data_IF_115787005851
#
_entry.id   IF_115787005851
#
_cell.length_a   1.000
_cell.length_b   1.000
_cell.length_c   1.000
_cell.angle_alpha   90.00
_cell.angle_beta   90.00
_cell.angle_gamma   90.00
#
_symmetry.space_group_name_H-M   'P 1'
#
loop_
_entity.id
_entity.type
_entity.pdbx_description
1 polymer ?
#
# COMPACT_ATOMS: atom_id res chain seq x y z
N UNK A 1 0.28 7.09 28.79
CA UNK A 1 0.56 6.34 28.53
C UNK A 1 0.68 5.90 26.73
N UNK A 2 1.47 5.82 26.05
CA UNK A 2 1.11 5.74 24.55
C UNK A 2 -0.24 5.00 24.39
N UNK A 3 -0.82 5.99 23.67
CA UNK A 3 -2.41 5.53 23.06
C UNK A 3 -1.82 4.71 22.08
N UNK A 4 -2.36 3.56 22.16
CA UNK A 4 -2.33 2.33 20.74
C UNK A 4 -2.73 2.53 19.63
N UNK A 5 -2.49 3.03 19.04
CA UNK A 5 -2.37 3.48 17.71
C UNK A 5 -2.86 2.83 17.15
N UNK A 6 -4.49 3.14 16.89
CA UNK A 6 -5.51 2.59 15.85
C UNK A 6 -4.91 2.63 14.96
N UNK A 7 -5.13 1.49 13.80
CA UNK A 7 -4.70 1.18 12.49
C UNK A 7 -6.13 2.57 11.76
N UNK A 8 -5.75 3.53 11.09
CA UNK A 8 -6.78 4.12 10.58
C UNK A 8 -7.30 3.82 9.04
N UNK A 9 -8.36 4.18 8.86
CA UNK A 9 -9.27 3.52 7.93
C UNK A 9 -8.92 4.74 6.57
N UNK A 10 -8.07 4.77 5.72
CA UNK A 10 -7.84 5.48 5.04
C UNK A 10 -8.99 5.46 3.48
N UNK A 11 -8.85 4.31 2.79
CA UNK A 11 -10.15 3.91 2.32
C UNK A 11 -10.78 2.05 2.34
N UNK A 12 -11.78 2.40 1.78
CA UNK A 12 -12.37 0.72 1.79
C UNK A 12 -12.75 0.19 0.26
N UNK A 13 -12.64 -0.76 0.11
CA UNK A 13 -12.94 -1.64 -1.63
C UNK A 13 -13.25 -0.52 -2.50
N UNK A 14 -11.72 -0.27 -2.45
CA UNK A 14 -11.46 0.53 -4.24
C UNK A 14 -10.91 -0.55 -4.83
N UNK A 15 -11.24 -0.26 -6.23
CA UNK A 15 -11.13 -0.82 -7.32
C UNK A 15 -9.86 -0.73 -7.30
N UNK A 16 -9.01 -1.72 -7.91
CA UNK A 16 -7.28 -2.25 -7.95
C UNK A 16 -6.56 -1.04 -8.33
N UNK A 17 -7.00 -0.66 -9.35
CA UNK A 17 -6.73 0.89 -10.35
C UNK A 17 -6.38 2.23 -9.46
N UNK A 18 -7.63 2.59 -8.39
CA UNK A 18 -7.62 3.35 -8.17
C UNK A 18 -6.70 3.51 -6.67
N UNK A 19 -6.73 2.19 -5.74
CA UNK A 19 -5.84 1.67 -5.01
C UNK A 19 -4.52 2.36 -5.38
N UNK A 20 -4.13 1.54 -6.84
CA UNK A 20 -2.58 1.65 -6.99
C UNK A 20 -2.11 3.86 -6.88
N UNK A 21 -3.34 4.16 -7.57
CA UNK A 21 -3.03 5.75 -8.22
C UNK A 21 -2.84 6.03 -6.51
N UNK A 22 -3.78 5.99 -5.44
CA UNK A 22 -3.46 6.28 -4.15
C UNK A 22 -1.92 6.26 -3.99
N UNK A 23 -1.84 4.88 -3.67
CA UNK A 23 -0.34 4.05 -3.47
C UNK A 23 0.99 5.20 -3.85
N UNK A 24 0.97 5.18 -5.37
CA UNK A 24 1.76 6.48 -6.26
C UNK A 24 1.93 7.47 -5.54
N UNK A 25 0.66 8.09 -5.03
CA UNK A 25 0.46 9.62 -4.17
C UNK A 25 1.86 9.52 -3.35
N UNK A 26 1.76 8.66 -2.62
CA UNK A 26 2.04 8.14 -0.81
C UNK A 26 3.67 8.11 -1.15
N UNK A 27 4.49 8.67 0.30
CA UNK A 27 5.83 8.83 0.19
C UNK A 27 6.25 7.53 -0.17
N UNK A 28 7.96 7.36 -0.75
CA UNK A 28 8.45 6.12 -0.83
C UNK A 28 7.99 5.16 0.38
N UNK A 29 8.11 3.72 0.15
CA UNK A 29 7.76 2.77 1.05
C UNK A 29 8.30 1.61 0.25
N UNK A 30 8.25 0.36 0.89
CA UNK A 30 8.07 -0.70 1.16
C UNK A 30 7.65 -1.64 1.46
N UNK A 31 7.72 -3.16 0.86
CA UNK A 31 6.67 -4.16 1.61
C UNK A 31 7.54 -4.53 2.22
N UNK A 32 6.76 -4.95 3.46
CA UNK A 32 7.69 -6.15 4.60
C UNK A 32 7.46 -7.08 4.54
N UNK A 33 6.12 -7.45 4.54
CA UNK A 33 5.06 -8.41 4.64
C UNK A 33 4.51 -8.42 3.18
N UNK A 34 3.99 -10.19 2.85
CA UNK A 34 2.75 -10.40 1.54
C UNK A 34 2.30 -12.09 2.29
N UNK A 35 1.27 -11.89 2.53
CA UNK A 35 0.47 -13.36 2.84
C UNK A 35 -0.88 -13.44 2.40
N UNK A 36 -0.60 -14.71 2.16
CA UNK A 36 -2.59 -14.99 1.45
C UNK A 36 -3.75 -15.22 3.12
N UNK A 37 -4.36 -14.61 3.23
CA UNK A 37 -5.18 -14.80 4.22
C UNK A 37 -6.51 -15.29 3.96
N UNK A 38 -7.56 -16.08 4.81
CA UNK A 38 -9.04 -15.70 4.54
C UNK A 38 -9.44 -14.51 4.26
N UNK A 39 -10.22 -14.10 3.54
CA UNK A 39 -10.79 -13.10 3.10
C UNK A 39 -11.62 -12.89 4.44
N UNK A 40 -11.31 -11.32 4.77
CA UNK A 40 -12.28 -10.67 5.80
C UNK A 40 -12.61 -8.70 5.40
N UNK A 41 -12.61 -8.68 4.02
CA UNK A 41 -13.00 -7.53 3.58
C UNK A 41 -13.57 -7.10 2.73
N UNK A 42 -14.38 -7.98 2.18
CA UNK A 42 -15.52 -7.99 1.30
C UNK A 42 -16.49 -8.88 1.84
N UNK A 43 -18.18 -8.41 1.47
CA UNK A 43 -18.91 -8.97 2.06
C UNK A 43 -19.63 -10.32 0.85
N UNK A 44 -18.69 -11.03 0.25
CA UNK A 44 -18.75 -12.12 -0.40
C UNK A 44 -19.13 -13.43 0.69
N UNK A 45 -20.01 -14.20 0.63
CA UNK A 45 -20.54 -15.51 1.49
C UNK A 45 -19.76 -16.22 0.76
N UNK A 46 -18.85 -16.88 -0.21
CA UNK A 46 -17.91 -17.71 -0.28
C UNK A 46 -17.10 -17.38 0.05
N UNK A 47 -16.50 -18.49 1.15
CA UNK A 47 -15.06 -18.37 1.45
C UNK A 47 -13.79 -18.58 -0.08
N UNK A 48 -12.87 -17.20 0.34
CA UNK A 48 -12.09 -16.92 -0.58
C UNK A 48 -11.02 -16.10 0.56
N UNK A 49 -9.71 -16.32 -0.50
CA UNK A 49 -8.78 -15.62 0.00
C UNK A 49 -8.40 -14.26 -0.06
N UNK A 50 -7.68 -12.97 0.62
CA UNK A 50 -7.05 -11.95 0.67
C UNK A 50 -5.78 -11.73 -0.03
N UNK A 51 -5.14 -10.93 0.11
CA UNK A 51 -3.82 -10.41 -0.25
C UNK A 51 -3.82 -9.55 1.18
N UNK A 52 -3.22 -10.09 2.33
CA UNK A 52 -2.82 -8.37 3.31
C UNK A 52 -0.79 -8.16 3.09
N UNK A 53 -0.80 -7.59 2.86
CA UNK A 53 0.31 -6.59 2.93
C UNK A 53 0.79 -5.69 4.05
N UNK A 54 1.81 -5.41 4.66
CA UNK A 54 2.36 -4.37 5.28
C UNK A 54 3.30 -3.89 4.31
N UNK A 55 3.27 -2.00 4.37
CA UNK A 55 4.36 -1.34 4.20
C UNK A 55 4.48 -0.95 4.90
N UNK A 56 5.76 -0.22 4.85
CA UNK A 56 7.15 0.71 5.63
C UNK A 56 7.79 2.07 4.66
N UNK A 57 7.50 3.19 5.77
CA UNK A 57 8.55 4.05 4.53
C UNK A 57 9.87 3.83 4.31
N UNK A 58 10.53 4.20 3.22
CA UNK A 58 11.81 4.31 3.02
C UNK A 58 12.32 5.76 2.15
N UNK A 59 11.46 6.43 2.71
CA UNK A 59 11.31 8.19 1.81
C UNK A 59 12.68 9.05 2.39
N UNK A 60 13.72 9.75 1.77
CA UNK A 60 14.74 10.46 1.93
C UNK A 60 14.30 11.20 2.95
N UNK A 61 12.94 12.11 3.11
CA UNK A 61 12.48 12.96 3.90
C UNK A 61 12.62 12.86 5.14
N UNK A 62 11.83 11.08 5.77
CA UNK A 62 11.89 11.02 6.91
C UNK A 62 13.53 10.27 7.46
N UNK A 63 14.09 9.97 6.64
CA UNK A 63 15.50 9.13 7.06
C UNK A 63 16.42 10.66 7.44
N UNK A 64 16.53 11.79 6.72
CA UNK A 64 17.13 13.25 7.10
C UNK A 64 16.18 13.59 8.51
N UNK A 65 15.39 13.34 8.76
CA UNK A 65 14.86 13.72 10.11
C UNK A 65 15.59 12.86 11.08
N UNK A 66 15.24 11.80 10.88
CA UNK A 66 15.88 10.79 11.73
C UNK A 66 16.63 10.13 11.06
N UNK A 67 18.22 9.61 11.00
CA UNK A 67 18.75 8.83 10.46
C UNK A 67 18.57 7.59 11.13
N UNK A 68 18.54 7.77 12.21
CA UNK A 68 18.87 6.48 13.01
C UNK A 68 17.75 5.30 13.97
N UNK A 69 16.70 6.30 13.61
CA UNK A 69 15.12 5.72 13.91
C UNK A 69 14.38 4.89 12.82
N UNK A 70 14.19 3.99 12.15
CA UNK A 70 12.50 3.69 11.08
C UNK A 70 11.60 4.97 11.50
N UNK A 71 11.39 5.23 10.77
CA UNK A 71 9.94 6.39 10.48
C UNK A 71 8.62 5.13 10.79
N UNK A 72 8.18 6.10 11.85
CA UNK A 72 6.66 4.91 12.71
C UNK A 72 5.47 4.77 11.45
N UNK A 73 5.73 5.19 10.70
CA UNK A 73 4.30 5.44 9.64
C UNK A 73 4.31 3.95 8.62
N UNK A 74 3.24 3.25 8.84
CA UNK A 74 2.95 1.72 8.41
C UNK A 74 1.77 1.82 7.28
N UNK A 75 1.32 1.39 6.67
CA UNK A 75 0.47 0.99 6.06
C UNK A 75 0.37 -0.82 5.90
N UNK A 76 -1.17 -0.87 5.74
CA UNK A 76 -2.04 -2.25 5.85
C UNK A 76 -2.66 -1.99 4.14
N UNK A 77 -2.30 -2.79 3.38
CA UNK A 77 -3.25 -3.22 1.95
C UNK A 77 -3.69 -4.75 2.11
N UNK A 78 -4.85 -4.42 1.87
CA UNK A 78 -5.82 -5.71 1.77
C UNK A 78 -6.32 -5.95 0.76
N UNK A 79 -6.01 -6.82 0.25
CA UNK A 79 -6.18 -7.25 -1.78
C UNK A 79 -7.25 -8.06 -1.48
N UNK A 80 -9.05 -8.06 -1.56
CA UNK A 80 -9.34 -9.18 -2.25
C UNK A 80 -9.28 -9.99 -3.48
N UNK A 81 -9.05 -11.01 -3.49
CA UNK A 81 -8.46 -11.84 -4.88
C UNK A 81 -9.60 -12.27 -5.47
N UNK A 82 -10.89 -12.41 -5.01
CA UNK A 82 -12.04 -12.67 -5.46
C UNK A 82 -13.18 -10.97 -6.25
N UNK A 83 -12.95 -10.11 -5.91
CA UNK A 83 -13.75 -8.89 -6.03
C UNK A 83 -12.59 -8.21 -6.53
N UNK A 84 -11.59 -8.55 -6.67
CA UNK A 84 -10.48 -7.24 -6.69
C UNK A 84 -10.41 -5.80 -6.34
N UNK A 85 -10.88 -6.28 -4.98
CA UNK A 85 -11.37 -4.41 -4.19
C UNK A 85 -10.07 -4.36 -3.45
N UNK A 86 -9.79 -3.55 -2.75
CA UNK A 86 -8.33 -2.90 -1.95
C UNK A 86 -9.19 -2.66 -0.88
N UNK A 87 -8.54 -2.52 0.76
CA UNK A 87 -8.62 -1.68 1.51
C UNK A 87 -7.55 -1.55 2.34
N UNK A 88 -7.47 0.02 2.35
CA UNK A 88 -5.62 0.44 2.74
C UNK A 88 -6.30 1.07 4.54
N UNK A 89 -5.26 0.78 5.28
CA UNK A 89 -5.65 1.42 6.41
C UNK A 89 -3.85 2.02 6.77
N UNK A 90 -3.98 2.53 7.26
CA UNK A 90 -2.21 3.65 7.98
C UNK A 90 -2.14 3.66 9.20
N UNK A 91 -0.96 3.50 9.98
CA UNK A 91 -0.59 3.87 11.18
C UNK A 91 0.63 4.61 11.40
N UNK A 92 0.34 5.45 12.17
CA UNK A 92 1.14 6.52 12.94
C UNK A 92 1.70 7.29 11.71
N UNK A 93 2.86 8.36 11.72
CA UNK A 93 3.07 9.15 11.12
C UNK A 93 4.51 9.26 10.32
N UNK A 94 4.53 10.22 9.49
CA UNK A 94 5.68 10.40 8.76
C UNK A 94 6.33 10.99 9.67
N UNK A 95 7.80 11.23 9.69
CA UNK A 95 8.82 11.83 10.35
C UNK A 95 8.76 13.16 9.91
N UNK A 96 8.57 13.40 8.57
CA UNK A 96 8.73 14.52 7.34
C UNK A 96 7.36 14.72 7.23
N UNK A 97 6.97 15.87 6.57
CA UNK A 97 5.07 16.38 6.17
C UNK A 97 5.79 16.40 4.54
N UNK A 98 7.54 17.00 4.37
CA UNK A 98 7.82 17.08 3.20
C UNK A 98 7.68 15.71 1.91
N UNK A 99 6.46 15.88 1.02
CA UNK A 99 6.24 15.43 0.00
C UNK A 99 7.50 15.05 -1.01
N UNK A 100 7.83 13.89 -1.45
CA UNK A 100 9.27 13.96 -2.46
C UNK A 100 8.06 14.24 -3.75
N UNK A 101 8.86 15.22 -4.33
CA UNK A 101 8.63 15.20 -5.96
C UNK A 101 8.83 13.69 -6.35
N UNK A 102 7.44 13.22 -6.21
CA UNK A 102 7.42 11.78 -7.29
C UNK A 102 8.09 11.35 -8.60
N UNK A 103 9.18 10.76 -8.75
CA UNK A 103 9.21 10.31 -9.98
C UNK A 103 8.00 9.85 -10.86
N UNK A 104 8.05 9.73 -11.86
CA UNK A 104 7.39 8.99 -12.75
C UNK A 104 7.56 7.38 -12.58
N UNK A 105 6.60 6.85 -12.09
CA UNK A 105 6.76 5.24 -10.89
C UNK A 105 5.56 4.67 -12.35
N UNK A 106 5.57 3.84 -12.58
CA UNK A 106 5.51 2.72 -13.56
C UNK A 106 4.32 2.23 -12.84
N UNK A 107 3.08 2.48 -13.20
CA UNK A 107 1.59 1.81 -12.91
C UNK A 107 1.24 0.52 -12.75
N UNK A 108 0.79 -0.55 -12.93
CA UNK A 108 0.48 -1.57 -12.46
C UNK A 108 -0.22 -2.17 -13.94
N UNK A 109 -1.10 -1.26 -14.52
CA UNK A 109 -1.67 -1.27 -15.83
C UNK A 109 -0.25 -1.11 -16.73
N UNK A 110 0.54 0.10 -16.58
CA UNK A 110 1.52 0.39 -17.47
C UNK A 110 2.32 -1.01 -17.74
N UNK A 111 2.67 -1.28 -16.76
CA UNK A 111 3.71 -2.99 -16.56
C UNK A 111 3.04 -3.74 -17.08
N UNK A 112 1.67 -4.21 -16.77
CA UNK A 112 0.90 -4.82 -18.14
C UNK A 112 0.85 -4.73 -19.21
N UNK A 113 0.66 -3.59 -19.63
CA UNK A 113 0.91 -3.17 -20.90
C UNK A 113 2.18 -3.02 -21.50
N UNK A 114 3.36 -2.85 -20.77
CA UNK A 114 4.54 -3.25 -21.33
C UNK A 114 4.74 -4.64 -21.45
N UNK A 115 4.60 -5.28 -20.16
CA UNK A 115 4.76 -6.98 -20.87
C UNK A 115 3.72 -7.90 -21.93
N UNK A 116 2.95 -7.12 -22.09
CA UNK A 116 1.97 -7.69 -23.48
C UNK A 116 2.34 -7.60 -24.60
N UNK A 117 2.70 -6.11 -24.75
CA UNK A 117 3.92 -5.51 -25.67
C UNK A 117 5.26 -6.58 -26.10
N UNK A 118 5.38 -6.95 -25.26
CA UNK A 118 6.95 -7.79 -25.04
C UNK A 118 6.21 -9.72 -25.53
N UNK A 119 5.57 -9.73 -25.70
CA UNK A 119 4.81 -11.23 -26.06
C UNK A 119 4.45 -11.20 -27.19
N UNK A 120 4.06 -10.11 -27.74
CA UNK A 120 3.80 -10.05 -29.55
C UNK A 120 4.77 -9.88 -30.57
N UNK A 121 6.12 -10.09 -30.12
CA UNK A 121 7.56 -10.43 -30.73
C UNK A 121 8.01 -11.40 -30.37
#
# INVERSE_FOLDING_TARGET
MPTSHAWQLLCSELPEGDADLLLLRMKAYKAIKSQLMPCAVCALASPHSMRYKTLSCVCKQCKAVSPFIKCPWRAKVLVCQEANTVTIRELGKHFSAANPRSKPSITRAQRTFIHDMTRET
#
